data_IF_083969624496
#
_entry.id   IF_083969624496
#
_cell.length_a   1.000
_cell.length_b   1.000
_cell.length_c   1.000
_cell.angle_alpha   90.00
_cell.angle_beta   90.00
_cell.angle_gamma   90.00
#
_symmetry.space_group_name_H-M   'P 1'
#
loop_
_entity.id
_entity.type
_entity.pdbx_description
1 polymer ?
#
# COMPACT_ATOMS: atom_id res chain seq x y z
N UNK A 1 -15.61 22.29 12.58
CA UNK A 1 -15.53 20.18 11.90
C UNK A 1 -13.80 21.10 11.33
N UNK A 2 -12.76 20.94 11.96
CA UNK A 2 -11.84 20.68 10.94
C UNK A 2 -11.15 19.87 10.10
N UNK A 3 -10.98 20.05 8.95
CA UNK A 3 -10.54 18.99 7.68
C UNK A 3 -9.57 19.56 7.45
N UNK A 4 -8.39 19.17 8.16
CA UNK A 4 -7.25 18.98 8.13
C UNK A 4 -6.32 17.69 7.51
N UNK A 5 -7.30 17.36 6.19
CA UNK A 5 -7.28 16.07 5.43
C UNK A 5 -5.70 15.63 4.33
N UNK A 6 -5.73 16.94 3.38
CA UNK A 6 -5.08 16.91 2.22
C UNK A 6 -3.41 16.03 2.56
N UNK A 7 -2.83 16.73 3.49
CA UNK A 7 -1.16 16.37 3.85
C UNK A 7 -0.85 14.38 4.36
N UNK A 8 -2.38 14.71 5.10
CA UNK A 8 -2.05 13.43 5.37
C UNK A 8 -3.09 12.19 4.54
N UNK A 9 -3.43 12.56 3.53
CA UNK A 9 -3.94 11.67 2.22
C UNK A 9 -2.59 11.35 1.61
N UNK A 10 -1.76 12.36 1.24
CA UNK A 10 -0.91 12.71 0.62
C UNK A 10 0.15 11.41 0.92
N UNK A 11 0.30 11.61 2.38
CA UNK A 11 1.66 10.87 3.15
C UNK A 11 0.91 9.32 3.33
N UNK A 12 -0.16 9.20 3.57
CA UNK A 12 -0.96 7.75 3.11
C UNK A 12 -0.87 7.25 2.04
N UNK A 13 -0.87 7.74 0.55
CA UNK A 13 -0.78 7.07 -0.67
C UNK A 13 0.77 6.68 -1.04
N UNK A 14 1.59 7.78 -0.30
CA UNK A 14 3.32 7.60 -0.56
C UNK A 14 3.73 6.52 0.31
N UNK A 15 3.11 6.44 1.87
CA UNK A 15 3.30 5.10 2.21
C UNK A 15 2.71 3.61 1.80
N UNK A 16 1.13 3.95 1.01
CA UNK A 16 0.77 2.65 -0.02
C UNK A 16 1.50 1.97 -1.39
N UNK A 17 2.20 3.49 -1.94
CA UNK A 17 2.93 3.72 -3.08
C UNK A 17 4.35 2.80 -2.72
N UNK A 18 5.03 3.19 -1.57
CA UNK A 18 6.17 2.25 -1.04
C UNK A 18 6.04 0.85 -0.62
N UNK A 19 4.94 0.48 -0.35
CA UNK A 19 4.26 -0.98 0.15
C UNK A 19 4.37 -1.77 -0.89
N UNK A 20 3.31 -1.51 -2.22
CA UNK A 20 3.33 -1.64 -3.07
C UNK A 20 4.74 -2.59 -3.96
N UNK A 21 5.56 -1.26 -4.27
CA UNK A 21 7.35 -1.30 -4.50
C UNK A 21 7.73 -2.59 -4.44
N UNK A 22 7.97 -2.54 -2.63
CA UNK A 22 8.42 -3.68 -2.01
C UNK A 22 8.03 -5.07 -2.06
N UNK A 23 6.52 -5.13 -2.13
CA UNK A 23 6.18 -6.00 -1.85
C UNK A 23 6.09 -6.68 -3.51
N UNK A 24 6.16 -6.06 -4.52
CA UNK A 24 6.04 -6.61 -6.03
C UNK A 24 7.88 -6.81 -6.38
N UNK A 25 8.84 -6.55 -5.35
CA UNK A 25 10.17 -6.25 -5.24
C UNK A 25 10.49 -7.95 -4.83
N UNK A 26 9.97 -8.13 -3.45
CA UNK A 26 10.20 -9.08 -2.73
C UNK A 26 9.56 -10.14 -1.99
N UNK A 27 7.83 -9.72 -2.46
CA UNK A 27 6.82 -10.68 -1.62
C UNK A 27 6.90 -10.21 -0.51
N UNK A 28 5.60 -10.83 -0.14
CA UNK A 28 4.96 -10.49 1.34
C UNK A 28 6.06 -11.31 2.33
N UNK A 29 6.26 -12.63 2.22
CA UNK A 29 7.32 -12.91 3.10
C UNK A 29 8.88 -12.11 3.51
N UNK A 30 9.38 -11.52 2.48
CA UNK A 30 10.41 -10.77 2.59
C UNK A 30 10.08 -9.17 2.74
N UNK A 31 9.14 -8.94 3.31
CA UNK A 31 8.28 -7.51 3.77
C UNK A 31 8.49 -7.13 4.86
N UNK A 32 9.26 -5.91 5.24
CA UNK A 32 9.87 -5.50 6.20
C UNK A 32 9.43 -3.77 6.26
N UNK A 33 8.95 -3.29 7.29
CA UNK A 33 8.03 -1.90 7.65
C UNK A 33 9.95 -1.32 7.62
N UNK A 34 10.65 -1.59 8.32
CA UNK A 34 11.89 -0.55 8.47
C UNK A 34 12.66 -0.21 7.65
N UNK A 35 13.09 -1.54 6.54
CA UNK A 35 13.64 -1.56 5.81
C UNK A 35 12.92 -0.92 4.70
N UNK A 36 11.43 -0.85 4.06
CA UNK A 36 10.83 -0.26 3.45
C UNK A 36 10.82 1.46 4.04
N UNK A 37 11.12 2.04 4.90
CA UNK A 37 10.55 3.60 5.23
C UNK A 37 12.29 3.75 5.17
N UNK A 38 13.13 3.10 5.20
CA UNK A 38 14.66 3.76 5.16
C UNK A 38 14.95 3.79 3.62
N UNK A 39 14.28 2.78 2.86
CA UNK A 39 14.66 3.07 1.49
C UNK A 39 13.56 4.36 0.55
N UNK A 40 12.45 3.84 1.32
CA UNK A 40 11.68 5.19 0.43
C UNK A 40 12.16 7.26 1.46
N UNK A 41 12.83 6.67 2.52
CA UNK A 41 12.44 8.17 3.24
C UNK A 41 11.38 8.93 3.93
N UNK A 42 10.56 7.25 4.44
CA UNK A 42 9.40 7.36 5.34
C UNK A 42 9.81 7.23 6.65
N UNK A 43 9.09 7.93 7.57
CA UNK A 43 9.03 7.91 8.83
C UNK A 43 8.88 7.15 9.96
N UNK A 44 9.39 5.65 10.10
CA UNK A 44 8.70 4.43 10.49
C UNK A 44 8.29 4.73 12.09
N UNK A 45 8.09 5.54 12.64
CA UNK A 45 7.58 5.42 13.86
C UNK A 45 6.15 6.55 13.60
N UNK A 46 6.14 6.85 12.50
CA UNK A 46 4.94 7.48 11.87
C UNK A 46 4.16 6.47 11.07
N UNK A 47 4.68 5.44 10.72
CA UNK A 47 4.16 4.26 10.42
C UNK A 47 3.99 3.95 10.88
N UNK A 48 4.26 3.38 12.16
CA UNK A 48 3.85 1.99 13.24
C UNK A 48 3.04 3.23 14.08
N UNK A 49 2.82 4.22 14.47
CA UNK A 49 1.57 4.90 15.09
C UNK A 49 0.40 4.92 14.33
N UNK A 50 0.49 4.74 13.05
CA UNK A 50 -0.80 4.54 12.22
C UNK A 50 -1.27 3.63 12.18
N UNK A 51 -0.36 2.16 11.60
CA UNK A 51 -0.64 1.02 11.37
C UNK A 51 0.71 0.39 12.36
N UNK A 52 -0.17 -0.13 13.56
CA UNK A 52 1.02 -0.61 14.71
C UNK A 52 1.01 -2.41 13.87
N UNK A 53 0.51 -2.65 12.96
CA UNK A 53 0.60 -3.74 12.82
C UNK A 53 0.92 -4.34 11.59
N UNK A 54 1.62 -4.80 10.89
CA UNK A 54 2.59 -4.92 9.75
C UNK A 54 1.56 -5.85 8.31
N UNK A 55 1.02 -6.44 9.06
CA UNK A 55 -0.21 -7.43 7.72
C UNK A 55 -1.38 -6.24 7.80
N UNK A 56 -1.85 -5.35 8.43
CA UNK A 56 -2.46 -4.28 8.27
C UNK A 56 -2.30 -3.04 7.08
N UNK A 57 -0.69 -2.89 7.06
CA UNK A 57 -0.61 -2.30 6.04
C UNK A 57 -0.57 -2.59 5.09
N UNK A 58 -0.13 -4.04 5.03
CA UNK A 58 -0.04 -4.86 3.46
C UNK A 58 -1.51 -5.44 2.83
N UNK A 59 -2.57 -5.60 4.34
CA UNK A 59 -3.87 -5.41 3.64
C UNK A 59 -4.23 -4.12 2.81
N UNK A 60 -3.83 -3.05 3.25
CA UNK A 60 -4.54 -1.47 3.04
C UNK A 60 -4.08 -1.35 1.70
N UNK A 61 -2.59 -2.19 1.28
CA UNK A 61 -1.91 -1.88 0.43
C UNK A 61 -2.82 -2.86 -0.93
N UNK A 62 -2.87 -3.80 -0.58
CA UNK A 62 -3.75 -4.54 -1.97
C UNK A 62 -5.33 -4.03 -1.70
N UNK A 63 -5.54 -3.88 -0.65
CA UNK A 63 -7.27 -3.01 -0.98
C UNK A 63 -6.86 -2.06 -1.72
N UNK A 64 -5.70 -0.81 -1.86
CA UNK A 64 -5.71 0.11 -2.66
C UNK A 64 -4.53 -0.13 -3.75
N UNK A 65 -4.89 -1.06 -4.32
CA UNK A 65 -4.08 -2.11 -5.51
C UNK A 65 -4.54 -0.75 -6.90
N UNK A 66 -3.06 -0.33 -7.41
CA UNK A 66 -3.82 0.29 -8.26
C UNK A 66 -4.57 -0.50 -9.66
N UNK A 67 -5.81 -0.43 -10.02
CA UNK A 67 -6.44 -1.31 -10.81
C UNK A 67 -7.78 -2.60 -10.64
N UNK A 68 -7.20 -2.58 -9.29
CA UNK A 68 -8.85 -2.90 -8.51
C UNK A 68 -10.31 -2.75 -9.00
N UNK A 69 -9.96 -1.64 -9.28
CA UNK A 69 -11.16 -0.88 -9.65
C UNK A 69 -11.39 -0.98 -11.17
N UNK A 70 -10.15 -1.33 -11.75
CA UNK A 70 -10.50 -1.36 -13.30
C UNK A 70 -11.23 -2.65 -13.39
N UNK A 71 -12.12 -2.51 -14.47
CA UNK A 71 -13.16 -3.26 -14.89
C UNK A 71 -11.98 -4.62 -15.76
N UNK A 72 -12.43 -5.97 -15.37
CA UNK A 72 -11.78 -7.05 -15.63
C UNK A 72 -12.06 -6.81 -16.57
N UNK A 73 -10.54 -6.91 -17.78
CA UNK A 73 -10.32 -6.96 -19.29
C UNK A 73 -11.19 -8.32 -19.89
N UNK A 74 -12.33 -7.82 -20.68
CA UNK A 74 -13.17 -8.54 -21.66
C UNK A 74 -11.92 -9.76 -22.03
N UNK A 75 -11.76 -11.33 -21.06
CA UNK A 75 -11.29 -12.42 -21.42
C UNK A 75 -11.86 -13.08 -22.54
N UNK A 76 -13.29 -13.01 -22.84
CA UNK A 76 -14.24 -13.48 -24.30
C UNK A 76 -14.83 -14.59 -23.52
N UNK A 77 -15.88 -14.87 -24.01
CA UNK A 77 -16.66 -16.04 -22.94
C UNK A 77 -16.23 -17.56 -23.55
N UNK A 78 -15.73 -18.20 -22.46
CA UNK A 78 -15.34 -19.58 -22.95
C UNK A 78 -17.13 -20.35 -23.44
N UNK A 79 -16.73 -20.94 -24.77
CA UNK A 79 -18.25 -21.66 -25.53
C UNK A 79 -17.47 -23.02 -24.83
N UNK A 80 -18.20 -23.43 -23.89
CA UNK A 80 -18.76 -25.00 -23.72
C UNK A 80 -18.56 -25.88 -24.77
#
# INVERSE_FOLDING_TARGET
>A
MTVEHPLADDYRQRVVEAVHEELARWGIDRFDVGAMANRHGLDVDAIQRRWPDPEELILEALAHWPGADASPPDTGWLRT
#
